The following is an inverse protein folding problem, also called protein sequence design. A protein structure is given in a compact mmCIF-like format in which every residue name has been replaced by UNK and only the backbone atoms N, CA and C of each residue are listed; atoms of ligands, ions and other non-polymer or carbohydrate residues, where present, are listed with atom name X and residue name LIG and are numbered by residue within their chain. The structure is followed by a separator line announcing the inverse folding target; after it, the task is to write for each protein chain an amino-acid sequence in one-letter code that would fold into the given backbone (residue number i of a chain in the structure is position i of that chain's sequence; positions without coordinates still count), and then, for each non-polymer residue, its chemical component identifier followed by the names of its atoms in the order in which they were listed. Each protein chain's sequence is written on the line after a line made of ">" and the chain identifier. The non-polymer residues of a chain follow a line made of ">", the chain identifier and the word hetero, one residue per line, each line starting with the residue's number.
data_IF_505581917873
#
_entry.id   IF_505581917873
#
_cell.length_a   1.000
_cell.length_b   1.000
_cell.length_c   1.000
_cell.angle_alpha   90.00
_cell.angle_beta   90.00
_cell.angle_gamma   90.00
#
_symmetry.space_group_name_H-M   'P 1'
#
loop_
_entity.id
_entity.type
_entity.pdbx_description
1 polymer ?
#
# COMPACT_ATOMS: atom_id res chain seq x y z
N UNK A 1 -1.81 3.26 -8.80
CA UNK A 1 -1.98 1.89 -9.79
C UNK A 1 -2.24 0.82 -7.93
N UNK A 2 -2.44 -0.44 -9.12
CA UNK A 2 -2.96 -1.34 -7.54
C UNK A 2 -1.90 -1.80 -6.64
N UNK A 3 -2.20 -1.81 -5.53
CA UNK A 3 -0.95 -2.34 -4.17
C UNK A 3 0.12 -3.41 -4.61
N UNK A 4 1.57 -2.71 -4.37
CA UNK A 4 2.43 -3.15 -4.69
C UNK A 4 3.22 -3.56 -3.27
N UNK A 5 3.28 -5.05 -3.67
CA UNK A 5 4.10 -5.40 -1.84
C UNK A 5 5.15 -5.98 -2.48
N UNK A 6 6.43 -6.05 -1.63
CA UNK A 6 7.79 -6.11 -1.18
C UNK A 6 7.96 -7.62 -2.88
N UNK A 7 6.79 -8.61 -2.00
CA UNK A 7 6.58 -9.88 -2.96
C UNK A 7 5.35 -10.64 -3.48
N UNK A 8 5.10 -10.94 -5.03
CA UNK A 8 4.09 -11.47 -5.26
C UNK A 8 2.81 -11.79 -4.06
N UNK A 9 1.90 -11.36 -4.79
CA UNK A 9 1.09 -12.15 -3.68
C UNK A 9 -0.78 -12.88 -4.75
N UNK A 10 -1.25 -13.51 -4.54
CA UNK A 10 -1.84 -14.62 -5.29
C UNK A 10 -3.21 -14.35 -4.83
N UNK A 11 -3.21 -13.47 -3.96
CA UNK A 11 -4.72 -13.11 -2.97
C UNK A 11 -5.60 -14.08 -2.50
N UNK A 12 -6.74 -13.71 -1.76
CA UNK A 12 -7.41 -15.17 -1.61
C UNK A 12 -8.12 -16.00 -2.11
N UNK A 13 -8.84 -16.79 -1.67
CA UNK A 13 -9.44 -17.94 -2.12
C UNK A 13 -10.55 -17.42 -3.24
N UNK A 14 -11.42 -17.61 -3.67
CA UNK A 14 -12.61 -17.25 -4.45
C UNK A 14 -13.64 -18.35 -3.89
N UNK A 15 -14.77 -17.52 -3.69
CA UNK A 15 -15.45 -15.87 -4.13
C UNK A 15 -14.87 -14.71 -3.04
N UNK A 16 -14.28 -13.81 -4.13
CA UNK A 16 -13.51 -12.76 -4.02
C UNK A 16 -14.23 -11.53 -4.07
N UNK A 17 -15.55 -11.82 -4.41
CA UNK A 17 -16.50 -10.38 -4.68
C UNK A 17 -17.81 -11.15 -4.50
N UNK A 18 -18.54 -10.12 -3.81
CA UNK A 18 -19.97 -10.16 -4.14
C UNK A 18 -20.68 -8.99 -4.21
N UNK A 19 -21.99 -8.43 -4.27
CA UNK A 19 -22.97 -7.73 -4.72
C UNK A 19 -23.86 -7.51 -3.63
N UNK A 20 -24.18 -6.21 -2.29
CA UNK A 20 -24.73 -5.89 -1.49
C UNK A 20 -25.51 -4.71 -1.90
N UNK A 21 -26.75 -4.23 -1.52
CA UNK A 21 -27.61 -2.80 -1.38
C UNK A 21 -26.85 -1.91 -1.88
N UNK A 22 -26.82 -0.95 -2.91
CA UNK A 22 -26.17 0.10 -2.62
C UNK A 22 -24.68 0.14 -2.60
N UNK A 23 -23.76 -1.40 -2.90
CA UNK A 23 -22.33 -1.27 -2.98
C UNK A 23 -21.85 -3.01 -3.25
N UNK A 24 -20.54 -3.30 -3.14
CA UNK A 24 -19.84 -4.32 -2.70
C UNK A 24 -19.01 -4.83 -1.71
N UNK A 25 -18.92 -6.15 -1.40
CA UNK A 25 -18.00 -6.60 -1.32
C UNK A 25 -16.71 -7.20 -1.56
N UNK A 26 -15.63 -7.17 -0.91
CA UNK A 26 -14.59 -7.20 -1.99
C UNK A 26 -13.61 -7.90 -0.64
N UNK A 27 -12.53 -9.20 -0.84
CA UNK A 27 -11.69 -9.79 -0.27
C UNK A 27 -10.55 -10.26 -1.16
N UNK A 28 -9.99 -9.14 -1.84
CA UNK A 28 -9.27 -9.55 -2.88
C UNK A 28 -7.93 -10.11 -2.65
N UNK A 29 -7.67 -9.65 -0.98
CA UNK A 29 -6.04 -10.06 -0.29
C UNK A 29 -5.14 -9.50 -1.39
N UNK A 30 -5.15 -8.64 -1.57
CA UNK A 30 -3.86 -7.82 -2.43
C UNK A 30 -3.17 -8.46 -3.40
N UNK A 31 -4.04 -9.43 -4.31
CA UNK A 31 -3.04 -10.04 -5.16
C UNK A 31 -2.22 -8.93 -6.31
N UNK A 32 -1.05 -9.31 -6.46
CA UNK A 32 0.06 -7.93 -7.07
C UNK A 32 0.90 -9.01 -7.22
N UNK A 33 1.17 -8.58 -8.23
CA UNK A 33 2.76 -9.52 -9.28
C UNK A 33 4.22 -8.85 -8.46
N UNK A 34 3.69 -8.08 -7.44
CA UNK A 34 5.38 -7.93 -6.36
C UNK A 34 6.01 -6.58 -7.13
N UNK A 35 6.93 -6.29 -6.23
CA UNK A 35 7.90 -5.23 -6.67
C UNK A 35 8.51 -5.34 -7.62
N UNK A 36 9.17 -6.11 -7.94
CA UNK A 36 10.38 -6.18 -9.19
C UNK A 36 9.39 -6.06 -10.91
N UNK A 37 8.46 -7.08 -10.67
CA UNK A 37 7.29 -6.85 -12.18
C UNK A 37 6.54 -5.89 -12.18
N UNK A 38 6.18 -5.06 -10.77
CA UNK A 38 5.82 -3.75 -11.02
C UNK A 38 6.88 -2.51 -11.74
N UNK A 39 7.91 -2.69 -10.93
CA UNK A 39 9.51 -1.57 -11.64
C UNK A 39 9.72 -2.25 -12.97
N UNK A 40 9.25 -3.30 -13.39
CA UNK A 40 10.14 -3.83 -14.80
C UNK A 40 9.23 -3.70 -16.04
N UNK A 41 7.83 -3.51 -15.06
CA UNK A 41 6.86 -3.93 -16.60
C UNK A 41 5.22 -2.74 -16.25
N UNK A 42 5.25 -2.80 -15.20
CA UNK A 42 4.05 -2.15 -15.40
C UNK A 42 4.22 -0.58 -15.20
N UNK A 43 5.17 -0.21 -14.12
CA UNK A 43 5.30 1.61 -14.56
C UNK A 43 6.19 1.86 -15.43
N UNK A 44 6.97 1.35 -16.02
CA UNK A 44 7.51 1.52 -17.32
C UNK A 44 6.43 1.99 -18.32
N UNK A 45 5.44 1.01 -18.49
CA UNK A 45 4.27 0.90 -19.58
C UNK A 45 3.47 1.93 -19.12
N UNK A 46 3.06 2.23 -17.57
CA UNK A 46 2.45 3.48 -17.52
C UNK A 46 3.16 4.65 -17.76
N UNK A 47 4.37 5.30 -17.60
CA UNK A 47 5.10 6.45 -17.82
C UNK A 47 5.05 7.00 -19.25
N UNK A 48 5.02 5.80 -20.02
CA UNK A 48 4.71 5.90 -21.61
C UNK A 48 3.40 6.91 -21.77
N UNK A 49 2.43 6.41 -20.91
CA UNK A 49 1.19 7.18 -20.80
C UNK A 49 0.84 8.77 -20.40
N UNK A 50 1.85 9.20 -20.39
CA UNK A 50 2.01 10.43 -20.05
C UNK A 50 1.20 11.29 -19.06
N UNK A 51 0.96 10.36 -18.28
CA UNK A 51 0.33 10.62 -16.43
C UNK A 51 0.83 10.54 -15.39
N UNK A 52 0.59 11.54 -14.45
CA UNK A 52 0.94 11.10 -13.53
C UNK A 52 0.46 9.99 -12.69
N UNK A 53 1.60 9.36 -12.15
CA UNK A 53 2.03 7.53 -11.47
C UNK A 53 1.88 7.87 -9.77
N UNK A 54 0.95 7.59 -8.94
CA UNK A 54 0.89 7.63 -7.92
C UNK A 54 0.75 5.60 -7.09
N UNK A 55 2.14 5.53 -6.82
CA UNK A 55 1.99 3.84 -6.71
C UNK A 55 1.47 3.70 -4.85
N UNK A 56 0.18 2.68 -5.08
CA UNK A 56 -0.12 2.67 -3.75
C UNK A 56 0.73 1.31 -3.29
N UNK A 57 1.05 1.43 -1.77
CA UNK A 57 2.05 0.28 -1.03
C UNK A 57 1.54 -0.49 -0.23
N UNK A 58 1.68 -1.61 -0.48
CA UNK A 58 0.95 -2.17 1.00
C UNK A 58 2.10 -3.02 1.53
N UNK A 59 2.35 -4.15 3.02
CA UNK A 59 3.26 -4.32 3.55
C UNK A 59 2.84 -5.24 4.75
N UNK A 60 3.21 -6.14 5.31
CA UNK A 60 2.91 -6.94 6.79
C UNK A 60 3.95 -6.52 7.45
N UNK A 61 4.94 -5.78 7.10
CA UNK A 61 6.25 -4.91 8.58
C UNK A 61 6.41 -4.12 7.54
N UNK A 62 7.14 -2.76 8.97
CA UNK A 62 7.20 -1.78 8.18
C UNK A 62 8.65 -1.47 7.53
N UNK A 63 9.59 -2.80 7.72
CA UNK A 63 10.55 -3.42 6.81
C UNK A 63 9.93 -3.37 5.60
N UNK A 64 9.09 -3.94 5.02
CA UNK A 64 8.79 -4.19 3.73
C UNK A 64 7.78 -3.20 3.23
N UNK A 65 7.45 -1.77 3.74
CA UNK A 65 6.86 -0.49 3.12
C UNK A 65 8.12 0.57 2.87
N UNK A 66 9.51 0.13 4.01
CA UNK A 66 10.47 1.02 3.55
C UNK A 66 10.94 0.80 2.53
N UNK A 67 11.46 -0.82 2.22
CA UNK A 67 12.28 -1.36 0.72
C UNK A 67 11.05 -0.64 -0.25
N UNK A 68 9.73 -0.80 -0.16
CA UNK A 68 8.92 -0.97 -1.51
C UNK A 68 9.27 0.38 -1.80
N UNK A 69 9.26 1.45 -0.80
CA UNK A 69 9.02 2.68 -1.22
C UNK A 69 10.70 3.43 -1.79
N UNK A 70 11.41 3.28 -0.70
CA UNK A 70 12.82 2.93 -1.77
C UNK A 70 12.92 2.43 -3.00
N UNK A 71 12.60 1.63 -3.38
CA UNK A 71 12.89 1.34 -5.03
C UNK A 71 12.20 2.10 -5.76
N UNK A 72 11.02 2.02 -5.26
CA UNK A 72 9.74 2.73 -6.39
C UNK A 72 9.87 5.02 -6.34
N UNK A 73 10.68 5.25 -4.97
CA UNK A 73 11.30 6.38 -5.11
C UNK A 73 12.33 6.68 -6.26
N UNK A 74 13.79 5.02 -5.95
CA UNK A 74 14.95 5.73 -6.94
C UNK A 74 14.34 5.47 -8.34
N UNK A 75 13.03 4.53 -8.71
CA UNK A 75 13.25 4.19 -9.92
C UNK A 75 12.25 5.11 -10.67
N UNK A 76 12.80 6.53 -10.49
CA UNK A 76 12.12 8.11 -11.55
C UNK A 76 10.90 7.81 -12.17
N UNK A 77 9.87 6.65 -11.84
CA UNK A 77 8.46 6.66 -12.74
C UNK A 77 7.87 7.25 -12.33
N UNK A 78 7.30 7.06 -10.51
CA UNK A 78 6.72 7.70 -9.61
C UNK A 78 6.56 8.93 -9.75
N UNK A 79 5.51 9.81 -9.43
CA UNK A 79 5.09 11.44 -9.25
C UNK A 79 4.72 11.06 -7.38
N UNK A 80 4.02 10.42 -7.01
CA UNK A 80 3.96 9.91 -5.47
C UNK A 80 4.02 8.71 -5.08
N UNK A 81 3.72 8.77 -3.75
CA UNK A 81 3.07 7.28 -2.93
C UNK A 81 2.10 7.00 -1.76
N UNK A 82 1.22 5.83 -2.33
CA UNK A 82 0.55 6.12 -1.23
C UNK A 82 0.67 5.31 -0.58
N UNK A 83 0.57 4.96 0.74
CA UNK A 83 0.36 4.13 2.00
C UNK A 83 -0.82 3.64 2.41
N UNK A 84 -0.88 2.10 2.16
CA UNK A 84 -2.36 1.50 2.79
C UNK A 84 -2.21 0.95 3.43
N UNK A 85 -2.36 1.41 4.91
CA UNK A 85 -2.61 1.53 6.38
C UNK A 85 -3.09 0.31 6.85
N UNK A 86 -4.37 -0.05 5.68
CA UNK A 86 -5.29 -1.05 6.02
C UNK A 86 -4.94 -2.27 6.58
N UNK A 87 -3.70 -3.19 6.03
CA UNK A 87 -3.38 -4.56 5.94
C UNK A 87 -2.85 -4.39 7.59
N UNK A 88 -3.46 -5.77 8.06
CA UNK A 88 -2.63 -6.03 9.19
C UNK A 88 -1.31 -6.44 9.44
N UNK A 89 -0.97 -6.06 10.55
CA UNK A 89 0.29 -5.81 11.04
C UNK A 89 0.90 -7.47 11.34
N UNK A 90 1.50 -7.64 11.25
CA UNK A 90 1.99 -9.34 11.76
C UNK A 90 3.12 -9.89 12.94
N UNK A 91 3.71 -8.42 13.20
CA UNK A 91 4.62 -8.22 14.38
C UNK A 91 3.58 -7.97 15.67
N UNK A 92 2.25 -7.22 15.35
CA UNK A 92 1.92 -6.63 16.19
C UNK A 92 0.02 -7.42 16.83
N UNK A 93 0.34 -9.02 15.93
CA UNK A 93 -0.94 -9.91 16.12
C UNK A 93 -1.69 -9.80 15.41
N UNK A 94 -1.53 -8.89 14.05
CA UNK A 94 -2.84 -8.22 12.98
C UNK A 94 -3.43 -7.91 13.23
N UNK A 95 -3.01 -6.64 13.83
CA UNK A 95 -3.61 -5.07 14.14
C UNK A 95 -3.40 -4.12 13.10
N UNK A 96 -3.85 -3.52 12.45
CA UNK A 96 -3.75 -2.82 11.02
C UNK A 96 -2.92 -1.94 11.56
N UNK A 97 -2.13 -1.37 10.72
CA UNK A 97 -1.22 0.05 10.92
C UNK A 97 -2.08 0.89 10.92
N UNK A 98 -3.33 1.50 10.51
CA UNK A 98 -3.95 2.62 10.64
C UNK A 98 -4.85 2.49 11.51
N UNK A 99 -4.81 1.43 12.79
CA UNK A 99 -5.87 1.73 13.71
C UNK A 99 -5.07 2.38 14.89
N UNK A 100 -3.91 2.59 14.92
CA UNK A 100 -3.49 2.88 16.41
C UNK A 100 -2.22 3.94 16.13
N UNK A 101 -2.71 5.60 16.56
CA UNK A 101 -1.52 6.60 16.28
C UNK A 101 -0.27 6.67 16.29
N UNK A 102 0.29 5.96 17.22
CA UNK A 102 1.60 5.50 17.59
C UNK A 102 2.12 4.60 16.65
N UNK A 103 1.39 3.18 16.25
CA UNK A 103 1.93 2.63 15.15
C UNK A 103 2.11 3.38 13.81
N UNK A 104 1.11 3.69 13.63
CA UNK A 104 0.96 4.59 12.55
C UNK A 104 2.23 6.00 12.19
N UNK A 105 2.36 6.22 12.88
CA UNK A 105 3.47 7.70 13.28
C UNK A 105 4.75 6.80 13.21
N UNK A 106 5.16 6.10 13.87
CA UNK A 106 6.06 4.99 13.87
C UNK A 106 6.51 4.62 12.15
N UNK A 107 5.39 3.79 11.59
CA UNK A 107 5.54 3.76 10.34
C UNK A 107 6.07 4.77 9.30
N UNK A 108 5.05 5.65 9.21
CA UNK A 108 5.47 6.59 8.64
C UNK A 108 6.57 7.92 8.68
N UNK A 109 6.92 7.63 10.02
CA UNK A 109 8.46 8.03 10.44
C UNK A 109 9.46 7.32 9.39
N UNK A 110 9.70 5.97 9.61
CA UNK A 110 10.60 4.94 9.20
C UNK A 110 10.38 5.38 7.73
N UNK A 111 9.42 5.50 6.84
CA UNK A 111 9.23 5.41 5.80
C UNK A 111 9.42 6.72 5.10
N UNK A 112 9.45 7.68 6.11
CA UNK A 112 9.56 8.95 5.28
C UNK A 112 11.34 9.27 4.76
N UNK A 113 11.77 8.95 5.73
CA UNK A 113 13.12 8.84 5.60
C UNK A 113 13.79 8.23 4.72
N UNK A 114 13.46 7.24 3.67
CA UNK A 114 13.35 6.55 2.60
C UNK A 114 12.84 6.91 1.74
N UNK A 115 11.26 7.45 1.56
CA UNK A 115 10.85 8.12 0.47
C UNK A 115 10.95 9.31 0.04
N UNK A 116 12.26 9.87 -1.16
CA UNK A 116 11.57 11.04 -1.82
C UNK A 116 11.11 11.62 -2.47
N UNK A 117 9.94 11.00 -2.55
CA UNK A 117 8.79 11.71 -3.08
C UNK A 117 7.39 12.44 -2.34
N UNK A 118 6.60 12.66 -2.98
CA UNK A 118 5.35 13.23 -1.70
C UNK A 118 4.30 11.78 -1.32
N UNK A 119 4.26 11.96 -0.33
CA UNK A 119 4.35 10.86 0.63
C UNK A 119 2.63 10.50 1.10
N UNK A 120 1.58 10.50 0.58
CA UNK A 120 0.14 10.19 1.04
C UNK A 120 -0.25 8.75 2.06
N UNK A 121 -0.94 8.80 2.78
CA UNK A 121 -1.75 7.79 3.56
C UNK A 121 -3.10 7.61 3.63
N UNK A 122 -3.13 6.47 3.00
CA UNK A 122 -4.37 6.04 3.05
C UNK A 122 -5.70 5.46 3.99
N UNK A 123 -6.07 6.32 5.28
CA UNK A 123 -6.70 6.34 6.13
C UNK A 123 -7.67 4.94 6.27
N UNK A 124 -7.67 4.26 7.08
CA UNK A 124 -9.37 3.37 7.27
C UNK A 124 -10.18 4.14 7.93
N UNK A 125 -11.19 3.78 7.32
CA UNK A 125 -12.87 4.59 8.29
C UNK A 125 -13.11 3.69 9.15
N UNK A 126 -12.25 2.40 9.45
CA UNK A 126 -12.49 1.37 10.90
C UNK A 126 -12.16 1.82 11.65
N UNK A 127 -12.54 3.17 12.24
CA UNK A 127 -11.59 3.37 13.48
C UNK A 127 -13.30 4.01 14.63
N UNK A 128 -12.80 4.17 15.79
CA UNK A 128 -13.71 5.08 16.76
C UNK A 128 -13.67 6.01 16.09
N UNK A 129 -12.52 7.62 16.07
CA UNK A 129 -12.02 8.65 15.66
C UNK A 129 -10.90 8.49 14.74
N UNK A 130 -10.98 9.32 13.99
CA UNK A 130 -10.18 9.41 12.87
C UNK A 130 -9.01 10.75 13.41
N UNK A 131 -9.62 11.74 14.31
CA UNK A 131 -8.70 12.45 14.54
C UNK A 131 -7.98 12.56 15.59
N UNK A 132 -8.05 10.90 16.30
CA UNK A 132 -6.90 10.60 16.98
C UNK A 132 -5.90 9.25 16.54
N UNK A 133 -6.21 9.73 15.16
CA UNK A 133 -4.79 9.03 14.52
C UNK A 133 -3.44 10.00 14.42
#
# INVERSE_FOLDING_TARGET
>A
VKATTLYPRLGNPTPRVTEVTGGMLNAIGLANPGLDEVLAEELPWLAGQNVPIFVNVAGDTVEDYCEVVEQVSRSGLAQAVELNVSCPNVKLGGLAFGVDATVLRGLVEEVRKVCTLPLFVKLSPNVTRVQDL
#
